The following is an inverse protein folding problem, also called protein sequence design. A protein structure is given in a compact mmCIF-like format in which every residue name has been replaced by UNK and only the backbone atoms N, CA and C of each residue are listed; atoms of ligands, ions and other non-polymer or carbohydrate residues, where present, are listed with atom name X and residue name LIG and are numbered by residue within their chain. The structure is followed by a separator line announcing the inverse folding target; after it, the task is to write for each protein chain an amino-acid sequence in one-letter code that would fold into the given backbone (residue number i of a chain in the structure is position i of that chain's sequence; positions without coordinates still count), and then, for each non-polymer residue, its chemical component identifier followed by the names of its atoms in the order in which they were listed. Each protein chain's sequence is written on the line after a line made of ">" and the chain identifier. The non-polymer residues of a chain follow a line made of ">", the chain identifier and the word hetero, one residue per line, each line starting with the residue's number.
data_IF_339402206504
#
_entry.id   IF_339402206504
#
_cell.length_a   1.000
_cell.length_b   1.000
_cell.length_c   1.000
_cell.angle_alpha   90.00
_cell.angle_beta   90.00
_cell.angle_gamma   90.00
#
_symmetry.space_group_name_H-M   'P 1'
#
loop_
_entity.id
_entity.type
_entity.pdbx_description
1 polymer ?
#
# COMPACT_ATOMS: atom_id res chain seq x y z
N UNK A 1 -22.19 -10.40 7.18
CA UNK A 1 -21.17 -10.01 5.86
C UNK A 1 -19.97 -10.01 6.61
N UNK A 2 -18.73 -10.53 5.56
CA UNK A 2 -17.22 -9.65 6.02
C UNK A 2 -17.06 -8.64 5.05
N UNK A 3 -16.81 -6.95 5.69
CA UNK A 3 -17.02 -6.39 3.96
C UNK A 3 -15.19 -6.55 3.87
N UNK A 4 -14.79 -6.21 2.79
CA UNK A 4 -13.50 -6.38 2.13
C UNK A 4 -12.43 -5.12 2.36
N UNK A 5 -11.81 -5.60 3.20
CA UNK A 5 -10.48 -4.77 4.01
C UNK A 5 -9.96 -4.35 3.14
N UNK A 6 -8.54 -3.26 3.10
CA UNK A 6 -7.03 -3.33 2.56
C UNK A 6 -6.78 -4.39 2.66
N UNK A 7 -6.53 -5.01 3.87
CA UNK A 7 -5.53 -6.60 4.35
C UNK A 7 -6.45 -7.79 3.50
N UNK A 8 -7.65 -7.44 2.67
CA UNK A 8 -7.68 -9.00 1.70
C UNK A 8 -7.27 -8.91 0.55
N UNK A 9 -6.31 -7.68 0.38
CA UNK A 9 -5.74 -7.81 -0.78
C UNK A 9 -4.24 -7.82 -0.62
N UNK A 10 -3.90 -8.44 0.30
CA UNK A 10 -1.77 -8.28 1.11
C UNK A 10 -1.94 -9.58 0.31
N UNK A 11 -2.16 -10.57 0.64
CA UNK A 11 -1.87 -11.85 -0.11
C UNK A 11 -2.02 -11.64 -1.54
N UNK A 12 -2.57 -11.08 -2.15
CA UNK A 12 -2.95 -11.01 -3.68
C UNK A 12 -1.59 -10.02 -4.46
N UNK A 13 -1.37 -9.25 -3.23
CA UNK A 13 0.16 -8.42 -3.93
C UNK A 13 1.31 -8.76 -3.43
N UNK A 14 1.21 -9.65 -2.36
CA UNK A 14 2.73 -10.66 -2.22
C UNK A 14 2.78 -11.42 -3.42
N UNK A 15 1.89 -11.98 -4.36
CA UNK A 15 2.09 -12.64 -5.44
C UNK A 15 2.35 -11.77 -6.71
N UNK A 16 1.98 -10.61 -6.91
CA UNK A 16 2.26 -9.61 -7.69
C UNK A 16 3.39 -8.97 -7.96
N UNK A 17 4.04 -8.74 -6.70
CA UNK A 17 5.24 -7.65 -6.85
C UNK A 17 6.42 -9.05 -6.56
N UNK A 18 7.45 -8.96 -7.09
CA UNK A 18 8.46 -10.10 -6.93
C UNK A 18 9.65 -9.01 -5.57
N UNK A 19 9.60 -10.53 -5.06
CA UNK A 19 10.18 -10.13 -3.25
C UNK A 19 10.98 -11.23 -3.20
N UNK A 20 12.25 -11.16 -2.64
CA UNK A 20 12.92 -11.91 -1.94
C UNK A 20 12.23 -12.68 -0.79
N UNK A 21 12.73 -14.12 -0.60
CA UNK A 21 11.98 -15.17 0.50
C UNK A 21 11.68 -14.04 1.91
N UNK A 22 13.02 -13.97 2.29
CA UNK A 22 12.70 -13.00 3.33
C UNK A 22 12.09 -11.55 3.57
N UNK A 23 12.04 -11.26 2.35
CA UNK A 23 11.15 -9.90 2.41
C UNK A 23 9.80 -9.57 2.33
N UNK A 24 9.47 -10.91 2.16
CA UNK A 24 7.88 -11.11 2.15
C UNK A 24 7.46 -11.28 3.62
N UNK A 25 8.30 -11.58 4.32
CA UNK A 25 7.44 -11.45 5.86
C UNK A 25 7.75 -9.98 6.54
N UNK A 26 8.73 -9.12 6.21
CA UNK A 26 8.73 -8.36 6.67
C UNK A 26 7.81 -6.74 5.67
N UNK A 27 8.14 -7.01 5.11
CA UNK A 27 7.08 -6.39 4.17
C UNK A 27 5.49 -6.58 4.07
N UNK A 28 4.86 -8.03 5.03
CA UNK A 28 3.46 -8.01 5.37
C UNK A 28 3.22 -7.76 6.88
N UNK A 29 4.26 -7.29 7.56
CA UNK A 29 4.25 -6.74 8.97
C UNK A 29 4.53 -5.36 8.98
N UNK A 30 4.88 -4.64 8.21
CA UNK A 30 4.97 -3.57 7.56
C UNK A 30 3.73 -3.11 7.03
N UNK A 31 3.27 -3.51 6.16
CA UNK A 31 1.91 -3.45 5.43
C UNK A 31 0.54 -3.46 6.46
N UNK A 32 0.93 -4.50 7.32
CA UNK A 32 -0.43 -4.33 8.34
C UNK A 32 -0.12 -3.75 9.79
N UNK A 33 0.91 -3.23 9.36
CA UNK A 33 1.24 -2.37 10.82
C UNK A 33 0.46 -0.75 9.93
N UNK A 34 1.09 -0.29 8.92
CA UNK A 34 1.08 0.64 7.77
C UNK A 34 -1.11 0.91 7.92
N UNK A 35 -1.54 -0.22 7.34
CA UNK A 35 -2.83 -0.34 7.48
C UNK A 35 -3.98 0.14 8.91
N UNK A 36 -3.18 -0.60 10.02
CA UNK A 36 -3.96 -0.18 11.28
C UNK A 36 -3.82 1.47 11.54
N UNK A 37 -2.71 1.84 11.43
CA UNK A 37 -2.31 3.35 11.28
C UNK A 37 -3.12 3.80 10.89
N UNK A 38 -3.27 3.68 10.09
CA UNK A 38 -4.42 4.53 8.64
C UNK A 38 -5.75 4.22 9.18
N UNK A 39 -6.17 3.53 9.76
CA UNK A 39 -7.71 2.94 10.27
C UNK A 39 -8.58 4.61 11.11
N UNK A 40 -7.56 5.38 11.85
CA UNK A 40 -8.29 6.77 11.92
C UNK A 40 -8.41 7.52 11.63
N UNK A 41 -7.50 7.65 10.43
CA UNK A 41 -7.98 8.56 9.04
C UNK A 41 -9.23 8.00 8.17
N UNK A 42 -10.50 9.24 8.67
CA UNK A 42 -11.62 9.16 7.70
C UNK A 42 -11.45 9.73 6.72
N UNK A 43 -10.44 10.31 5.96
CA UNK A 43 -10.46 10.77 4.51
C UNK A 43 -10.25 9.49 3.37
N UNK A 44 -9.68 8.36 3.88
CA UNK A 44 -9.49 7.47 3.09
C UNK A 44 -10.29 6.43 2.70
N UNK A 45 -11.83 6.97 3.78
CA UNK A 45 -13.07 5.97 3.69
C UNK A 45 -13.40 6.14 2.50
N UNK A 46 -13.55 7.07 1.68
CA UNK A 46 -13.60 7.59 0.53
C UNK A 46 -12.72 6.58 -1.03
N UNK A 47 -11.48 5.90 -0.49
CA UNK A 47 -10.63 5.17 -1.45
C UNK A 47 -11.30 3.43 -1.33
N UNK A 48 -11.16 3.04 -2.44
CA UNK A 48 -11.59 1.31 -2.53
C UNK A 48 -10.47 0.86 -1.41
N UNK A 49 -10.89 -0.11 -0.64
CA UNK A 49 -9.74 -1.28 -0.23
C UNK A 49 -8.71 -1.65 -1.06
N UNK A 50 -8.86 -1.91 -1.91
CA UNK A 50 -7.66 -1.93 -3.19
C UNK A 50 -6.40 -1.07 -3.34
N UNK A 51 -7.43 -0.03 -3.56
CA UNK A 51 -6.31 1.28 -4.10
C UNK A 51 -5.21 2.07 -2.95
N UNK A 52 -6.41 1.41 -1.54
CA UNK A 52 -5.48 1.91 -0.15
C UNK A 52 -4.08 0.99 -0.42
N UNK A 53 -4.60 -0.45 -0.50
CA UNK A 53 -4.06 -1.53 -0.32
C UNK A 53 -2.48 -1.34 -1.09
N UNK A 54 -2.55 -0.99 -2.72
CA UNK A 54 -1.72 -0.64 -3.95
C UNK A 54 -0.71 0.60 -2.84
N UNK A 55 -1.43 1.95 -2.70
CA UNK A 55 -0.72 2.67 -2.35
C UNK A 55 0.13 2.96 -0.70
N UNK A 56 -0.66 2.09 0.07
CA UNK A 56 0.68 0.95 1.11
C UNK A 56 1.67 0.53 0.82
N UNK A 57 1.28 -0.26 -0.35
CA UNK A 57 2.56 -1.51 -1.12
C UNK A 57 3.44 -0.39 -1.20
N UNK A 58 2.91 0.76 -1.88
CA UNK A 58 3.56 2.27 -2.25
C UNK A 58 4.96 2.23 -1.40
N UNK A 59 4.10 2.71 -0.46
CA UNK A 59 4.65 3.16 0.86
C UNK A 59 5.86 2.47 1.61
N UNK A 60 5.70 0.73 1.88
CA UNK A 60 6.23 -0.04 2.22
C UNK A 60 7.59 -0.53 1.03
N UNK A 61 7.51 -0.22 0.21
CA UNK A 61 8.26 -1.05 -0.97
C UNK A 61 9.12 0.29 -0.60
N UNK A 62 9.15 1.39 -0.70
CA UNK A 62 9.69 2.84 -0.65
C UNK A 62 10.39 2.77 0.93
N UNK A 63 9.66 2.33 1.79
CA UNK A 63 10.66 2.21 3.14
C UNK A 63 11.31 1.07 3.04
N UNK A 64 11.19 0.14 2.49
CA UNK A 64 12.55 -1.28 2.73
C UNK A 64 13.42 -1.14 1.96
N UNK A 65 13.49 0.05 0.66
CA UNK A 65 14.79 0.55 -0.25
C UNK A 65 14.62 -0.77 -0.38
N UNK A 66 13.42 -1.31 -1.82
CA UNK A 66 13.24 -2.87 -2.55
C UNK A 66 14.75 -2.62 -3.33
N UNK A 67 15.75 -3.26 -3.42
CA UNK A 67 16.33 -3.20 -4.71
C UNK A 67 16.54 -2.21 -5.41
N UNK A 68 16.73 -0.79 -5.67
CA UNK A 68 16.41 0.25 -6.60
C UNK A 68 15.90 0.45 -7.55
N UNK A 69 14.62 -0.58 -7.61
CA UNK A 69 13.61 -0.50 -8.51
C UNK A 69 12.88 1.02 -8.36
N UNK A 70 12.77 1.36 -9.13
CA UNK A 70 12.45 2.47 -9.80
C UNK A 70 10.59 2.40 -9.15
N UNK A 71 10.38 3.17 -7.95
CA UNK A 71 9.18 3.36 -7.80
C UNK A 71 7.75 3.10 -8.66
N UNK A 72 8.51 4.49 -9.64
CA UNK A 72 7.08 4.40 -10.92
C UNK A 72 6.62 2.91 -11.47
N UNK A 73 7.99 2.46 -11.66
CA UNK A 73 7.82 0.99 -12.30
C UNK A 73 6.61 -0.25 -11.54
N UNK A 74 6.78 0.27 -10.36
CA UNK A 74 5.92 -0.52 -9.49
C UNK A 74 4.51 -0.23 -9.53
N UNK A 75 4.48 1.18 -9.40
CA UNK A 75 3.16 1.71 -9.50
C UNK A 75 2.64 1.31 -10.88
N UNK A 76 3.24 1.34 -12.08
CA UNK A 76 3.08 0.95 -13.37
C UNK A 76 2.28 -0.30 -13.30
N UNK A 77 3.42 -0.99 -12.71
CA UNK A 77 2.52 -2.80 -12.38
C UNK A 77 1.65 -2.95 -11.75
N UNK A 78 1.57 -2.18 -10.68
CA UNK A 78 -0.12 -2.10 -9.95
C UNK A 78 -1.04 -2.10 -10.70
N UNK A 79 -1.08 -0.35 -11.08
CA UNK A 79 -1.95 -0.10 -12.09
C UNK A 79 -2.19 -0.91 -12.80
N UNK A 80 -1.48 -1.64 -13.67
CA UNK A 80 -1.85 -2.83 -14.84
C UNK A 80 -2.68 -4.04 -14.74
N UNK A 81 -2.28 -4.22 -13.57
CA UNK A 81 -2.44 -5.42 -13.19
C UNK A 81 -3.90 -5.18 -12.32
N UNK A 82 -4.50 -4.29 -11.63
CA UNK A 82 -5.27 -4.01 -10.77
C UNK A 82 -6.06 -3.30 -11.23
N UNK A 83 -5.66 -2.52 -12.77
CA UNK A 83 -6.48 -1.93 -13.72
C UNK A 83 -7.12 -0.23 -12.79
N UNK A 84 -6.12 0.16 -12.29
CA UNK A 84 -6.40 1.13 -11.28
C UNK A 84 -6.00 2.69 -12.51
N UNK A 85 -7.07 3.73 -12.41
CA UNK A 85 -7.21 5.26 -12.28
C UNK A 85 -5.43 5.36 -11.78
N UNK A 86 -4.64 5.79 -12.08
CA UNK A 86 -3.28 6.26 -12.03
C UNK A 86 -3.31 7.40 -11.02
N UNK A 87 -4.40 8.23 -11.29
CA UNK A 87 -4.54 9.48 -10.52
C UNK A 87 -5.01 9.26 -9.28
N UNK A 88 -6.24 7.92 -9.29
CA UNK A 88 -6.73 8.12 -7.69
C UNK A 88 -5.76 7.04 -7.11
N UNK A 89 -5.07 6.25 -7.94
CA UNK A 89 -3.59 5.69 -6.82
C UNK A 89 -2.37 6.96 -6.35
N UNK A 90 -2.16 8.11 -6.83
CA UNK A 90 -1.70 8.91 -6.90
C UNK A 90 -1.92 9.56 -5.71
N UNK A 91 -3.36 10.23 -5.94
CA UNK A 91 -4.14 11.09 -4.78
C UNK A 91 -4.07 9.78 -3.33
N UNK A 92 -4.01 8.67 -3.47
CA UNK A 92 -4.48 7.78 -2.46
C UNK A 92 -2.98 7.89 -1.45
N UNK A 93 -1.84 7.76 -2.58
CA UNK A 93 -0.39 7.33 -1.77
C UNK A 93 -0.12 9.01 -1.44
N UNK A 94 -0.49 9.55 -1.89
CA UNK A 94 -0.07 11.29 -1.13
C UNK A 94 -0.81 11.62 -0.07
N UNK A 95 -1.83 11.17 0.24
CA UNK A 95 -2.37 10.89 1.54
C UNK A 95 -2.14 10.41 2.78
N UNK A 96 -2.08 9.10 2.22
CA UNK A 96 -1.25 8.13 3.48
C UNK A 96 -0.11 8.08 3.52
N UNK A 97 1.00 8.58 2.78
CA UNK A 97 1.95 9.74 3.22
C UNK A 97 2.20 10.52 4.40
N UNK A 98 1.20 11.56 3.59
CA UNK A 98 0.44 12.77 4.96
C UNK A 98 0.22 11.98 6.41
N UNK A 99 -0.82 10.85 6.27
CA UNK A 99 -1.42 10.58 7.04
C UNK A 99 -0.54 9.92 7.89
N UNK A 100 0.47 9.14 7.53
CA UNK A 100 1.50 8.42 8.24
C UNK A 100 2.36 9.65 8.86
N UNK A 101 3.06 10.27 8.18
CA UNK A 101 4.11 11.59 9.09
C UNK A 101 3.69 12.44 9.82
N UNK A 102 1.67 12.40 10.17
CA UNK A 102 1.58 12.99 11.34
C UNK A 102 1.22 12.68 12.27
N UNK A 103 0.78 10.69 12.20
CA UNK A 103 0.72 9.75 13.11
C UNK A 103 1.64 9.49 13.84
N UNK A 104 3.41 9.53 13.31
CA UNK A 104 4.31 9.30 14.56
C UNK A 104 4.35 10.50 15.85
N UNK A 105 3.90 11.76 15.53
CA UNK A 105 3.71 12.20 16.83
C UNK A 105 2.79 12.67 17.73
N UNK A 106 2.67 10.72 18.08
CA UNK A 106 1.59 10.75 19.57
C UNK A 106 2.50 9.63 20.14
#
# INVERSE_FOLDING_TARGET
>A
MNPVTPLSFMNHIIKMVPMGDHQHLEFSALFKHRVLSLLSDFKLVHYRPSVISAAVTLHVMKHMDFGGENLDSCKNELCGILQFNKEKLEACYQLIRTSLANGNNY
#
